data_IF_719155983771
#
_entry.id   IF_719155983771
#
_cell.length_a   1.000
_cell.length_b   1.000
_cell.length_c   1.000
_cell.angle_alpha   90.00
_cell.angle_beta   90.00
_cell.angle_gamma   90.00
#
_symmetry.space_group_name_H-M   'P 1'
#
loop_
_entity.id
_entity.type
_entity.pdbx_description
1 polymer ?
#
# COMPACT_ATOMS: atom_id res chain seq x y z
N UNK A 1 -53.17 -15.76 -12.10
CA UNK A 1 -51.94 -14.99 -11.32
C UNK A 1 -50.80 -15.82 -11.53
N UNK A 2 -49.81 -15.06 -12.27
CA UNK A 2 -48.63 -15.68 -12.60
C UNK A 2 -47.73 -16.27 -11.34
N UNK A 3 -47.15 -16.92 -11.25
CA UNK A 3 -46.52 -17.63 -10.02
C UNK A 3 -44.75 -17.12 -10.19
N UNK A 4 -44.59 -16.32 -9.57
CA UNK A 4 -43.16 -15.88 -10.04
C UNK A 4 -42.02 -16.62 -9.33
N UNK A 5 -41.28 -17.25 -10.52
CA UNK A 5 -40.52 -18.22 -10.16
C UNK A 5 -39.19 -18.48 -8.75
N UNK A 6 -39.08 -19.50 -8.57
CA UNK A 6 -38.08 -19.17 -7.03
C UNK A 6 -36.59 -18.80 -7.65
N UNK A 7 -36.63 -18.96 -9.44
CA UNK A 7 -35.65 -19.09 -10.13
C UNK A 7 -35.13 -17.27 -10.48
N UNK A 8 -36.64 -16.41 -10.78
CA UNK A 8 -36.60 -14.71 -10.89
C UNK A 8 -36.06 -14.48 -9.12
N UNK A 9 -36.17 -14.47 -8.00
CA UNK A 9 -35.60 -14.15 -7.00
C UNK A 9 -34.48 -14.49 -6.18
N UNK A 10 -33.90 -15.76 -7.11
CA UNK A 10 -32.94 -15.79 -7.10
C UNK A 10 -31.66 -15.50 -7.91
N UNK A 11 -32.11 -14.57 -9.24
CA UNK A 11 -31.41 -14.11 -10.07
C UNK A 11 -31.47 -12.51 -10.16
N UNK A 12 -32.27 -11.97 -9.34
CA UNK A 12 -32.53 -10.69 -8.59
C UNK A 12 -30.78 -10.05 -7.90
N UNK A 13 -30.76 -11.24 -6.94
CA UNK A 13 -29.80 -10.93 -6.17
C UNK A 13 -28.91 -10.41 -7.02
N UNK A 14 -27.70 -9.37 -7.58
CA UNK A 14 -26.75 -9.23 -8.06
C UNK A 14 -25.65 -9.97 -7.22
N UNK A 15 -25.33 -10.51 -7.85
CA UNK A 15 -23.94 -11.22 -7.25
C UNK A 15 -22.57 -10.41 -6.63
N UNK A 16 -23.27 -10.31 -5.54
CA UNK A 16 -22.27 -9.38 -5.32
C UNK A 16 -20.75 -10.20 -4.86
N UNK A 17 -19.86 -9.63 -5.96
CA UNK A 17 -18.91 -9.93 -6.21
C UNK A 17 -17.63 -9.45 -5.02
N UNK A 18 -16.91 -10.05 -4.09
CA UNK A 18 -16.38 -9.40 -2.85
C UNK A 18 -14.73 -9.44 -3.46
N UNK A 19 -14.65 -8.01 -3.45
CA UNK A 19 -12.99 -7.19 -3.70
C UNK A 19 -11.90 -8.54 -3.26
N UNK A 20 -11.69 -8.84 -2.80
CA UNK A 20 -10.53 -9.59 -1.91
C UNK A 20 -10.71 -11.08 -3.18
N UNK A 21 -11.58 -11.51 -3.48
CA UNK A 21 -11.79 -12.11 -4.28
C UNK A 21 -11.03 -12.44 -5.91
N UNK A 22 -11.53 -11.14 -6.15
CA UNK A 22 -10.64 -10.45 -7.49
C UNK A 22 -9.01 -10.46 -7.13
N UNK A 23 -8.40 -10.64 -6.14
CA UNK A 23 -6.97 -10.79 -6.24
C UNK A 23 -6.28 -11.87 -6.07
N UNK A 24 -5.37 -12.25 -7.61
CA UNK A 24 -4.70 -13.54 -7.77
C UNK A 24 -3.87 -13.46 -6.04
N UNK A 25 -3.54 -14.60 -6.11
CA UNK A 25 -2.96 -15.36 -5.38
C UNK A 25 -1.23 -14.67 -4.74
N UNK A 26 -0.36 -14.56 -6.42
CA UNK A 26 0.67 -13.41 -6.42
C UNK A 26 0.58 -12.38 -5.40
N UNK A 27 -0.60 -11.71 -6.30
CA UNK A 27 -1.19 -10.01 -5.08
C UNK A 27 -1.47 -10.43 -4.14
N UNK A 28 -2.14 -11.67 -3.49
CA UNK A 28 -2.18 -11.57 -2.00
C UNK A 28 -0.86 -11.47 -1.46
N UNK A 29 0.04 -12.82 -1.90
CA UNK A 29 1.50 -13.00 -1.46
C UNK A 29 2.34 -11.27 -1.28
N UNK A 30 2.43 -10.87 -2.40
CA UNK A 30 2.70 -9.12 -2.29
C UNK A 30 2.35 -8.49 -0.88
N UNK A 31 1.18 -7.98 -0.86
CA UNK A 31 0.57 -7.62 0.20
C UNK A 31 1.42 -8.13 1.50
N UNK A 32 1.08 -9.72 1.74
CA UNK A 32 1.68 -10.31 2.96
C UNK A 32 3.19 -9.70 3.08
N UNK A 33 4.45 -9.71 2.01
CA UNK A 33 5.71 -9.46 2.35
C UNK A 33 5.87 -7.68 2.44
N UNK A 34 4.58 -7.13 1.70
CA UNK A 34 4.40 -5.64 2.23
C UNK A 34 4.10 -5.60 3.44
N UNK A 35 3.26 -5.91 4.02
CA UNK A 35 2.69 -5.52 5.60
C UNK A 35 4.30 -6.31 6.39
N UNK A 36 4.89 -7.39 5.92
CA UNK A 36 6.10 -7.84 7.25
C UNK A 36 7.21 -6.91 6.56
N UNK A 37 7.70 -6.26 5.36
CA UNK A 37 8.58 -5.54 5.56
C UNK A 37 7.91 -3.85 5.49
N UNK A 38 6.68 -3.56 5.95
CA UNK A 38 6.34 -2.27 6.77
C UNK A 38 6.78 -2.35 8.10
N UNK A 39 6.48 -3.90 8.80
CA UNK A 39 6.69 -4.01 10.07
C UNK A 39 7.96 -3.47 10.56
N UNK A 40 8.88 -4.77 9.56
CA UNK A 40 10.70 -4.65 9.96
C UNK A 40 10.88 -3.61 9.82
N UNK A 41 10.75 -2.78 9.33
CA UNK A 41 11.20 -1.00 8.74
C UNK A 41 10.62 -0.09 10.11
N UNK A 42 9.19 -0.13 10.27
CA UNK A 42 8.97 0.16 11.54
C UNK A 42 10.24 0.24 12.61
N UNK A 43 10.01 -1.53 12.96
CA UNK A 43 10.74 -1.67 14.15
C UNK A 43 12.18 -1.11 14.27
N UNK A 44 13.22 -1.15 12.81
CA UNK A 44 14.05 -0.63 12.61
C UNK A 44 14.46 0.89 12.56
N UNK A 45 13.45 1.57 12.68
CA UNK A 45 13.09 2.74 13.07
C UNK A 45 12.91 3.23 14.29
N UNK A 46 12.04 2.42 15.17
CA UNK A 46 12.28 2.29 16.57
C UNK A 46 13.15 1.84 17.20
N UNK A 47 14.09 1.39 16.70
CA UNK A 47 15.53 1.10 16.97
C UNK A 47 16.19 2.03 16.96
N UNK A 48 16.36 2.62 15.96
CA UNK A 48 17.18 3.46 15.57
C UNK A 48 16.77 5.14 16.32
N UNK A 49 15.85 5.48 16.44
CA UNK A 49 15.11 6.29 17.58
C UNK A 49 16.17 6.03 18.83
N UNK A 50 15.69 4.54 19.37
CA UNK A 50 16.28 4.74 20.50
C UNK A 50 17.74 4.49 21.36
N UNK A 51 18.40 4.18 19.63
CA UNK A 51 20.09 4.00 19.86
C UNK A 51 20.04 5.56 19.87
N UNK A 52 19.69 6.65 18.76
CA UNK A 52 19.73 7.51 18.91
C UNK A 52 19.74 8.70 19.65
N UNK A 53 18.19 8.16 20.93
CA UNK A 53 17.93 9.13 22.35
C UNK A 53 19.01 9.17 23.03
N UNK A 54 19.52 7.54 23.28
CA UNK A 54 20.93 7.18 24.00
C UNK A 54 21.79 8.05 24.13
N UNK A 55 22.40 7.93 22.70
CA UNK A 55 23.82 8.65 22.10
C UNK A 55 23.96 10.33 21.73
N UNK A 56 22.10 10.62 22.28
CA UNK A 56 22.35 12.35 22.20
C UNK A 56 22.42 12.55 24.39
N UNK A 57 21.50 11.67 24.97
CA UNK A 57 21.97 11.66 26.43
C UNK A 57 22.75 11.72 26.84
N UNK A 58 24.55 10.77 26.45
CA UNK A 58 25.33 10.55 26.25
C UNK A 58 26.30 11.80 25.40
N UNK A 59 26.14 12.48 24.63
CA UNK A 59 26.89 13.43 24.26
C UNK A 59 26.22 14.64 23.69
N UNK A 60 27.30 16.13 23.77
CA UNK A 60 26.49 16.98 23.69
C UNK A 60 26.71 17.18 21.91
N UNK A 61 25.56 16.85 21.75
CA UNK A 61 25.05 16.93 20.23
C UNK A 61 24.43 18.57 20.21
N UNK A 62 25.03 19.29 18.49
CA UNK A 62 24.46 20.48 18.69
C UNK A 62 23.38 20.63 17.52
N UNK A 63 22.71 21.52 17.43
CA UNK A 63 21.22 21.86 17.20
C UNK A 63 21.18 21.46 15.66
N UNK A 64 22.32 21.33 14.82
CA UNK A 64 22.06 20.81 13.92
C UNK A 64 21.79 19.35 13.80
N UNK A 65 22.64 18.30 14.30
CA UNK A 65 22.53 17.17 14.90
C UNK A 65 20.86 16.83 15.13
N UNK A 66 20.24 17.83 16.38
CA UNK A 66 19.07 17.39 16.09
C UNK A 66 18.30 17.20 14.95
N UNK A 67 18.08 18.65 14.39
CA UNK A 67 17.74 18.99 12.94
C UNK A 67 17.52 17.66 11.67
N UNK A 68 19.06 16.81 12.34
CA UNK A 68 19.19 16.27 10.69
C UNK A 68 18.95 14.76 11.33
N UNK A 69 18.23 14.43 12.15
CA UNK A 69 18.41 13.42 12.98
C UNK A 69 16.64 13.52 12.69
N UNK A 70 15.34 14.11 13.01
CA UNK A 70 14.49 14.85 12.91
C UNK A 70 13.89 14.69 11.23
N UNK A 71 14.50 15.05 10.83
CA UNK A 71 14.68 15.16 9.20
C UNK A 71 14.47 13.24 8.83
N UNK A 72 15.60 12.96 8.85
CA UNK A 72 16.25 11.19 8.61
C UNK A 72 15.19 10.08 9.35
N UNK A 73 14.90 10.36 10.67
CA UNK A 73 13.46 9.74 10.88
C UNK A 73 12.04 10.14 10.28
N UNK A 74 12.22 11.51 10.19
CA UNK A 74 10.50 11.75 9.61
C UNK A 74 10.64 10.96 8.55
N UNK A 75 11.55 11.57 7.32
CA UNK A 75 11.23 10.96 6.21
C UNK A 75 11.26 9.58 6.20
N UNK A 76 11.75 8.75 6.83
CA UNK A 76 11.83 7.10 6.91
C UNK A 76 10.72 6.96 7.78
N UNK A 77 10.05 7.58 8.48
CA UNK A 77 8.47 7.26 8.73
C UNK A 77 7.51 7.76 7.86
N UNK A 78 7.70 8.22 7.11
CA UNK A 78 6.64 8.33 6.00
C UNK A 78 7.26 7.79 4.60
N UNK A 79 8.19 7.18 4.32
CA UNK A 79 8.20 5.90 3.35
C UNK A 79 7.57 4.65 3.81
N UNK A 80 8.04 4.20 5.17
CA UNK A 80 7.51 3.21 5.89
C UNK A 80 5.85 3.04 5.44
N UNK A 81 5.63 4.34 6.09
CA UNK A 81 3.83 4.92 6.02
C UNK A 81 3.37 4.77 4.88
N UNK A 82 3.96 4.94 4.02
CA UNK A 82 3.64 4.97 2.40
C UNK A 82 3.73 3.30 1.85
N UNK A 83 4.50 3.06 2.17
CA UNK A 83 4.37 1.38 1.92
C UNK A 83 3.77 0.89 2.72
N UNK A 84 3.39 1.05 3.94
CA UNK A 84 2.17 0.32 4.63
C UNK A 84 0.85 0.88 4.16
N UNK A 85 0.62 1.91 3.65
CA UNK A 85 -1.20 2.36 3.79
C UNK A 85 -1.38 2.06 2.16
N UNK A 86 -0.61 1.72 0.90
CA UNK A 86 -0.69 1.13 -0.18
C UNK A 86 -0.96 -0.15 -0.10
N UNK A 87 -0.10 -1.09 0.77
CA UNK A 87 -0.65 -2.59 1.01
C UNK A 87 -1.98 -2.76 1.63
N UNK A 88 -2.40 -1.76 2.82
CA UNK A 88 -3.18 -2.09 4.10
C UNK A 88 -4.34 -1.57 3.13
N UNK A 89 -4.70 -0.42 2.28
CA UNK A 89 -5.37 0.43 1.23
C UNK A 89 -6.16 -1.43 0.49
N UNK A 90 -5.38 -2.15 0.12
CA UNK A 90 -5.91 -3.23 -0.72
C UNK A 90 -6.43 -4.36 0.01
N UNK A 91 -5.80 -4.33 1.53
CA UNK A 91 -5.92 -5.61 2.14
C UNK A 91 -7.19 -4.97 3.06
N UNK A 92 -7.64 -3.91 3.23
CA UNK A 92 -9.12 -3.34 3.81
C UNK A 92 -10.31 -3.21 2.48
N UNK A 93 -10.30 -3.51 1.42
CA UNK A 93 -10.98 -3.50 0.53
C UNK A 93 -11.50 -2.16 -0.17
N UNK A 94 -10.36 -1.17 0.39
CA UNK A 94 -10.88 0.11 -0.12
C UNK A 94 -11.22 0.34 -1.96
N UNK A 95 -12.51 1.23 -2.12
CA UNK A 95 -12.73 1.51 -3.44
C UNK A 95 -12.29 2.12 -4.32
N UNK A 96 -11.22 2.87 -3.83
CA UNK A 96 -10.17 4.01 -3.70
C UNK A 96 -8.53 3.44 -4.03
N UNK A 97 -8.52 2.10 -3.29
CA UNK A 97 -7.20 1.50 -3.29
C UNK A 97 -6.52 1.71 -4.46
N UNK A 98 -6.67 1.39 -5.59
CA UNK A 98 -6.60 0.83 -6.70
C UNK A 98 -6.10 2.58 -7.46
N UNK A 99 -6.57 3.23 -7.11
CA UNK A 99 -5.96 4.93 -7.69
C UNK A 99 -5.46 5.36 -6.65
N UNK A 100 -5.36 5.37 -5.23
CA UNK A 100 -4.24 5.41 -4.17
C UNK A 100 -2.84 4.98 -4.75
N UNK A 101 -2.89 3.63 -4.76
CA UNK A 101 -1.70 2.94 -5.53
C UNK A 101 -1.33 3.16 -6.79
N UNK A 102 -1.76 3.90 -7.78
CA UNK A 102 -1.19 4.82 -8.94
C UNK A 102 -0.81 6.05 -8.62
N UNK A 103 -1.68 6.82 -8.14
CA UNK A 103 -0.94 8.16 -7.24
C UNK A 103 0.24 7.89 -6.80
N UNK A 104 0.43 6.92 -5.88
CA UNK A 104 1.54 6.71 -5.15
C UNK A 104 2.45 6.28 -5.88
N UNK A 105 2.53 5.76 -6.92
CA UNK A 105 3.47 4.98 -7.81
C UNK A 105 4.17 5.46 -8.76
N UNK A 106 3.38 7.06 -9.47
CA UNK A 106 3.42 8.03 -9.70
C UNK A 106 4.57 8.86 -9.31
N UNK A 107 4.19 9.20 -8.08
CA UNK A 107 4.95 10.17 -6.81
C UNK A 107 6.37 9.16 -7.08
N UNK A 108 6.44 8.14 -6.44
CA UNK A 108 7.80 7.52 -6.85
C UNK A 108 8.20 7.43 -8.13
N UNK A 109 8.17 7.08 -8.83
CA UNK A 109 8.83 7.47 -10.16
C UNK A 109 9.14 8.61 -10.56
N UNK A 110 8.48 9.64 -10.33
CA UNK A 110 8.98 11.27 -10.47
C UNK A 110 10.21 11.47 -9.58
N UNK A 111 10.26 11.07 -7.95
CA UNK A 111 11.01 10.80 -7.24
C UNK A 111 12.46 10.14 -7.66
N UNK A 112 12.31 8.96 -7.97
CA UNK A 112 13.13 8.19 -8.79
C UNK A 112 13.93 8.83 -10.23
N UNK A 113 13.76 9.94 -10.66
CA UNK A 113 13.66 10.28 -11.88
C UNK A 113 14.53 11.76 -11.75
N UNK A 114 14.07 12.00 -10.27
CA UNK A 114 15.04 13.16 -9.96
C UNK A 114 16.09 12.81 -9.24
N UNK A 115 16.03 11.59 -8.68
CA UNK A 115 16.83 11.44 -8.03
C UNK A 115 18.47 10.75 -8.71
N UNK A 116 18.01 9.79 -10.10
CA UNK A 116 18.84 9.92 -11.05
C UNK A 116 19.76 11.13 -11.75
N UNK A 117 18.60 12.13 -12.21
CA UNK A 117 19.34 13.67 -12.75
C UNK A 117 19.88 14.13 -11.59
N UNK A 118 20.02 13.73 -10.36
CA UNK A 118 20.84 14.17 -9.41
C UNK A 118 22.01 13.47 -8.96
N UNK A 119 21.86 12.35 -9.73
CA UNK A 119 23.16 11.21 -9.58
C UNK A 119 23.09 10.51 -7.99
N UNK A 120 21.98 10.86 -7.42
CA UNK A 120 21.67 10.29 -6.15
C UNK A 120 21.17 8.94 -5.87
N UNK A 121 20.61 8.20 -6.94
CA UNK A 121 20.08 7.30 -7.09
C UNK A 121 20.84 6.37 -8.40
N UNK A 122 21.17 4.89 -7.63
CA UNK A 122 21.94 4.41 -8.94
C UNK A 122 21.08 3.49 -9.25
N UNK A 123 22.02 2.01 -9.78
CA UNK A 123 21.77 0.66 -10.59
C UNK A 123 20.49 -0.07 -9.74
N UNK A 124 21.25 -0.08 -8.42
CA UNK A 124 19.93 -0.51 -7.39
C UNK A 124 18.27 -0.34 -7.21
N UNK A 125 18.72 1.01 -7.52
CA UNK A 125 17.12 1.46 -7.36
C UNK A 125 16.31 1.16 -8.48
N UNK A 126 17.10 1.30 -9.54
CA UNK A 126 16.80 1.09 -10.78
C UNK A 126 16.13 -0.42 -10.96
N UNK A 127 16.63 -1.53 -10.29
CA UNK A 127 15.97 -2.68 -10.48
C UNK A 127 15.11 -3.06 -9.51
N UNK A 128 15.32 -1.90 -8.00
CA UNK A 128 13.97 -2.34 -7.22
C UNK A 128 12.52 -1.99 -7.74
N UNK A 129 12.66 -0.90 -8.66
CA UNK A 129 11.48 -0.32 -9.68
C UNK A 129 10.81 -1.41 -10.18
N UNK A 130 12.08 -2.03 -11.03
CA UNK A 130 11.75 -3.14 -12.39
C UNK A 130 11.19 -4.05 -11.48
N UNK A 131 11.27 -4.64 -9.83
CA UNK A 131 10.84 -5.72 -9.13
C UNK A 131 9.32 -5.41 -9.05
N UNK A 132 8.77 -4.02 -8.88
CA UNK A 132 7.63 -3.74 -8.86
C UNK A 132 6.48 -3.62 -9.89
N UNK A 133 6.96 -3.80 -10.81
CA UNK A 133 6.71 -4.37 -12.35
C UNK A 133 5.17 -5.05 -12.58
N UNK A 134 5.52 -6.38 -12.23
CA UNK A 134 4.69 -6.96 -12.16
C UNK A 134 3.35 -6.85 -10.75
N UNK A 135 3.84 -6.27 -9.87
CA UNK A 135 2.88 -5.87 -9.11
C UNK A 135 1.45 -4.93 -10.15
N UNK A 136 2.56 -3.65 -10.33
CA UNK A 136 1.72 -2.63 -11.29
C UNK A 136 0.82 -3.25 -12.33
N UNK A 137 0.93 -4.31 -12.57
CA UNK A 137 0.43 -4.72 -13.92
C UNK A 137 -0.74 -5.42 -13.55
N UNK A 138 -0.35 -5.89 -12.57
CA UNK A 138 -1.83 -6.85 -11.80
C UNK A 138 -2.56 -5.82 -11.35
N UNK A 139 -2.65 -5.04 -10.52
CA UNK A 139 -3.61 -3.85 -9.95
C UNK A 139 -4.40 -3.39 -11.09
N UNK A 140 -3.83 -2.65 -12.42
CA UNK A 140 -4.00 -2.32 -13.19
C UNK A 140 -5.52 -3.38 -14.35
N UNK A 141 -4.79 -4.59 -14.52
CA UNK A 141 -5.79 -5.74 -15.00
C UNK A 141 -7.35 -5.88 -13.90
N UNK A 142 -7.27 -5.65 -12.58
CA UNK A 142 -8.47 -5.89 -11.76
C UNK A 142 -9.07 -4.43 -11.51
N UNK A 143 -8.40 -3.54 -11.76
CA UNK A 143 -9.24 -2.09 -11.63
C UNK A 143 -10.44 -1.87 -12.11
N UNK A 144 -11.08 -2.02 -13.29
CA UNK A 144 -12.41 -2.06 -13.92
C UNK A 144 -12.97 -2.71 -12.98
N UNK A 145 -12.91 -3.76 -12.79
CA UNK A 145 -13.81 -5.16 -11.59
C UNK A 145 -13.83 -4.32 -10.09
N UNK A 146 -12.42 -3.68 -9.17
CA UNK A 146 -12.48 -3.69 -8.36
C UNK A 146 -13.42 -2.20 -8.33
N UNK A 147 -13.64 -1.21 -8.91
CA UNK A 147 -14.23 -0.39 -8.94
C UNK A 147 -15.25 -0.42 -9.02
N UNK A 148 -16.03 -0.67 -9.92
CA UNK A 148 -17.77 -0.43 -11.09
C UNK A 148 -18.37 -2.05 -10.10
N UNK A 149 -17.77 -3.35 -10.19
CA UNK A 149 -17.99 -4.97 -10.18
C UNK A 149 -18.18 -5.03 -8.67
N UNK A 150 -16.60 -5.19 -8.34
CA UNK A 150 -16.73 -5.72 -6.62
C UNK A 150 -17.21 -5.04 -5.48
N UNK A 151 -17.96 -5.30 -4.18
CA UNK A 151 -17.83 -4.50 -2.87
C UNK A 151 -17.14 -5.00 -2.31
N UNK A 152 -17.28 -4.04 -0.98
CA UNK A 152 -16.44 -4.62 0.24
C UNK A 152 -17.68 -5.47 1.16
N UNK A 153 -16.34 -6.46 2.28
CA UNK A 153 -17.51 -7.34 3.34
C UNK A 153 -18.27 -6.07 4.19
N UNK A 154 -17.86 -4.96 4.22
CA UNK A 154 -18.75 -4.02 4.95
C UNK A 154 -19.92 -3.65 4.35
N UNK A 155 -20.08 -3.36 2.82
CA UNK A 155 -20.72 -3.11 2.34
C UNK A 155 -21.92 -4.30 1.84
N UNK A 156 -21.16 -5.61 1.83
CA UNK A 156 -22.08 -6.48 1.79
C UNK A 156 -23.22 -7.28 2.73
N UNK A 157 -22.18 -6.85 4.31
CA UNK A 157 -23.28 -6.86 5.48
C UNK A 157 -24.50 -5.90 5.59
N UNK A 158 -24.10 -4.72 5.00
CA UNK A 158 -25.06 -3.33 4.80
C UNK A 158 -26.50 -3.83 4.10
N UNK A 159 -25.95 -4.57 3.06
CA UNK A 159 -26.95 -4.86 2.23
C UNK A 159 -28.15 -5.74 2.65
N UNK A 160 -27.65 -6.50 3.29
CA UNK A 160 -27.95 -8.15 4.20
C UNK A 160 -28.73 -7.47 5.16
N UNK A 161 -28.79 -6.63 6.27
CA UNK A 161 -29.30 -5.60 7.08
C UNK A 161 -30.73 -4.80 7.18
#
# INVERSE_FOLDING_TARGET
MEQSTIFEESFGTELLTRRRSLLPLFLKVYIWIGIVLSCLLFILLLITLGTFAFLIGSNNYNTLGYLSLAGTTGLAFIFSGVIFSNVATLWFELKWAIRFNWVMGAIWALLLLLGFFRRTAGMGEFLLVCLTIPYWVMIYKIQYQWENEAVSMREMNKKRS
#
